data_IF_507462313209
#
_entry.id   IF_507462313209
#
_cell.length_a   1.000
_cell.length_b   1.000
_cell.length_c   1.000
_cell.angle_alpha   90.00
_cell.angle_beta   90.00
_cell.angle_gamma   90.00
#
_symmetry.space_group_name_H-M   'P 1'
#
loop_
_entity.id
_entity.type
_entity.pdbx_description
1 polymer ?
#
# COMPACT_ATOMS: atom_id res chain seq x y z
N UNK A 1 -3.73 5.53 -22.88
CA UNK A 1 -4.51 5.22 -21.74
C UNK A 1 -5.49 4.55 -22.37
N UNK A 2 -5.99 3.25 -21.71
CA UNK A 2 -7.61 2.36 -21.57
C UNK A 2 -8.42 3.38 -21.16
N UNK A 3 -9.54 3.10 -21.52
CA UNK A 3 -10.78 3.52 -20.95
C UNK A 3 -10.96 2.88 -19.14
N UNK A 4 -10.43 1.47 -18.98
CA UNK A 4 -10.32 0.91 -18.05
C UNK A 4 -9.27 1.61 -16.77
N UNK A 5 -8.60 1.74 -17.18
CA UNK A 5 -7.23 3.09 -16.71
C UNK A 5 -7.63 4.29 -16.35
N UNK A 6 -8.42 4.62 -17.19
CA UNK A 6 -9.05 6.21 -16.82
C UNK A 6 -10.02 5.85 -15.67
N UNK A 7 -10.80 5.17 -15.51
CA UNK A 7 -11.27 4.95 -14.50
C UNK A 7 -11.36 4.57 -13.12
N UNK A 8 -9.77 3.64 -13.30
CA UNK A 8 -9.07 3.13 -11.93
C UNK A 8 -8.72 4.75 -11.53
N UNK A 9 -7.65 5.47 -12.59
CA UNK A 9 -7.41 6.64 -12.16
C UNK A 9 -8.61 7.76 -11.57
N UNK A 10 -9.22 7.77 -12.35
CA UNK A 10 -10.12 9.04 -11.59
C UNK A 10 -11.14 8.33 -10.41
N UNK A 11 -10.98 6.49 -10.42
CA UNK A 11 -11.79 6.36 -8.65
C UNK A 11 -10.77 6.70 -7.78
N UNK A 12 -9.33 6.67 -7.80
CA UNK A 12 -8.40 6.85 -7.02
C UNK A 12 -8.72 8.25 -6.43
N UNK A 13 -8.35 9.45 -7.91
CA UNK A 13 -8.93 10.78 -6.88
C UNK A 13 -10.52 11.06 -6.41
N UNK A 14 -11.07 10.61 -6.85
CA UNK A 14 -12.85 10.30 -5.91
C UNK A 14 -12.53 9.86 -4.74
N UNK A 15 -11.85 9.01 -4.32
CA UNK A 15 -11.48 8.04 -2.88
C UNK A 15 -11.19 9.40 -2.60
N UNK A 16 -9.77 9.89 -2.80
CA UNK A 16 -8.78 10.95 -2.00
C UNK A 16 -10.11 12.23 -1.62
N UNK A 17 -10.88 12.45 -2.23
CA UNK A 17 -11.46 13.62 -2.02
C UNK A 17 -12.86 13.32 -1.18
N UNK A 18 -13.02 12.15 -1.54
CA UNK A 18 -14.75 11.59 -0.75
C UNK A 18 -14.61 10.42 0.12
N UNK A 19 -13.10 9.47 0.23
CA UNK A 19 -13.77 8.10 0.64
C UNK A 19 -14.62 7.58 0.20
N UNK A 20 -15.11 6.38 0.56
CA UNK A 20 -15.61 5.38 -0.11
C UNK A 20 -17.17 6.21 -0.29
N UNK A 21 -17.66 7.26 0.35
CA UNK A 21 -18.74 8.17 -0.02
C UNK A 21 -19.23 8.23 -1.73
N UNK A 22 -18.08 8.32 -2.47
CA UNK A 22 -18.54 8.98 -3.92
C UNK A 22 -19.24 7.47 -4.25
N UNK A 23 -19.78 8.28 -5.77
CA UNK A 23 -20.80 7.38 -6.25
C UNK A 23 -20.22 6.92 -7.96
N UNK A 24 -20.67 6.37 -8.74
CA UNK A 24 -21.05 5.84 -9.74
C UNK A 24 -21.40 6.98 -10.47
N UNK A 25 -22.13 8.16 -10.26
CA UNK A 25 -23.31 8.94 -11.15
C UNK A 25 -21.85 10.03 -11.09
N UNK A 26 -21.33 10.40 -10.01
CA UNK A 26 -19.85 11.34 -10.00
C UNK A 26 -18.70 11.12 -11.00
N UNK A 27 -18.33 9.86 -10.50
CA UNK A 27 -17.12 8.85 -11.63
C UNK A 27 -17.72 9.09 -13.10
N UNK A 28 -18.66 8.62 -13.37
CA UNK A 28 -19.40 9.44 -14.68
C UNK A 28 -19.29 10.84 -15.43
N UNK A 29 -19.51 11.41 -14.40
CA UNK A 29 -19.74 12.84 -14.76
C UNK A 29 -18.17 13.48 -14.89
N UNK A 30 -17.23 13.06 -13.95
CA UNK A 30 -16.07 13.55 -14.06
C UNK A 30 -14.69 13.23 -15.29
N UNK A 31 -15.67 11.77 -15.46
CA UNK A 31 -15.00 11.30 -16.83
C UNK A 31 -15.34 11.74 -18.55
N UNK A 32 -16.58 12.20 -17.67
CA UNK A 32 -17.64 12.39 -18.81
C UNK A 32 -18.37 11.38 -19.81
N UNK A 33 -18.05 10.12 -19.56
CA UNK A 33 -19.00 9.04 -19.93
C UNK A 33 -20.26 8.69 -19.34
N UNK A 34 -20.76 7.85 -19.92
CA UNK A 34 -22.13 7.28 -19.53
C UNK A 34 -21.61 6.01 -18.24
N UNK A 35 -22.73 6.15 -17.45
CA UNK A 35 -22.75 5.05 -16.22
C UNK A 35 -22.75 3.60 -17.01
N UNK A 36 -23.75 3.47 -17.98
CA UNK A 36 -23.48 2.21 -18.83
C UNK A 36 -21.87 2.15 -19.59
N UNK A 37 -21.43 2.91 -19.78
CA UNK A 37 -20.22 2.35 -20.70
C UNK A 37 -18.90 1.97 -19.26
N UNK A 38 -19.16 2.67 -17.78
CA UNK A 38 -18.54 2.39 -17.09
C UNK A 38 -18.85 0.70 -16.58
N UNK A 39 -20.29 0.31 -16.56
CA UNK A 39 -20.93 -0.63 -16.26
C UNK A 39 -20.43 -2.09 -17.48
N UNK A 40 -19.55 -1.84 -18.17
CA UNK A 40 -18.99 -2.75 -19.79
C UNK A 40 -17.86 -3.19 -19.62
N UNK A 41 -17.16 -2.45 -18.34
CA UNK A 41 -15.40 -2.42 -18.09
C UNK A 41 -15.90 -3.43 -16.23
N UNK A 42 -16.50 -2.86 -15.82
CA UNK A 42 -16.75 -2.98 -13.76
C UNK A 42 -18.25 -3.09 -13.91
N UNK A 43 -19.04 -4.84 -13.36
CA UNK A 43 -20.32 -4.45 -13.18
C UNK A 43 -20.73 -4.06 -11.55
N UNK A 44 -19.71 -3.39 -10.88
CA UNK A 44 -19.97 -2.85 -9.37
C UNK A 44 -19.00 -1.80 -9.27
N UNK A 45 -19.43 -0.91 -8.49
CA UNK A 45 -18.73 -0.28 -7.65
C UNK A 45 -17.68 -1.15 -6.80
N UNK A 46 -17.73 -2.28 -6.14
CA UNK A 46 -17.43 -2.99 -5.49
C UNK A 46 -15.93 -3.68 -6.44
N UNK A 47 -16.20 -3.94 -7.27
CA UNK A 47 -15.74 -4.33 -8.54
C UNK A 47 -13.92 -3.65 -9.16
N UNK A 48 -14.65 -2.03 -9.05
CA UNK A 48 -13.82 -1.03 -9.28
C UNK A 48 -13.04 -1.13 -7.99
N UNK A 49 -13.22 -0.76 -7.55
CA UNK A 49 -12.40 -0.92 -6.21
C UNK A 49 -11.44 -2.08 -5.91
N UNK A 50 -11.90 -3.24 -6.16
CA UNK A 50 -11.27 -4.28 -5.90
C UNK A 50 -10.31 -3.82 -7.26
N UNK A 51 -10.06 -3.51 -8.27
CA UNK A 51 -9.56 -3.05 -9.68
C UNK A 51 -8.17 -2.13 -8.83
N UNK A 52 -8.78 -1.32 -8.24
CA UNK A 52 -8.23 0.15 -7.81
C UNK A 52 -6.55 -0.44 -6.45
N UNK A 53 -7.36 -1.71 -5.99
CA UNK A 53 -6.20 -2.58 -5.04
C UNK A 53 -5.25 -3.28 -5.49
N UNK A 54 -5.54 -3.88 -6.92
CA UNK A 54 -4.84 -4.70 -7.74
C UNK A 54 -4.05 -3.98 -8.47
N UNK A 55 -4.39 -2.72 -8.63
CA UNK A 55 -3.58 -1.85 -9.52
C UNK A 55 -2.51 -1.03 -8.38
N UNK A 56 -2.95 -0.80 -7.55
CA UNK A 56 -2.18 0.07 -6.51
C UNK A 56 -0.77 -1.58 -6.58
N UNK A 57 -0.99 -2.70 -5.82
CA UNK A 57 -0.02 -3.69 -5.87
C UNK A 57 0.64 -4.28 -6.79
N UNK A 58 0.25 -4.02 -8.22
CA UNK A 58 0.97 -4.14 -9.12
C UNK A 58 1.89 -3.12 -9.19
N UNK A 59 1.57 -1.76 -9.11
CA UNK A 59 2.63 -0.51 -9.07
C UNK A 59 3.57 -0.72 -7.60
N UNK A 60 3.07 -1.31 -6.45
CA UNK A 60 3.59 -1.51 -5.54
C UNK A 60 5.22 -2.26 -5.88
N UNK A 61 4.61 -3.71 -6.77
CA UNK A 61 5.84 -4.94 -6.86
C UNK A 61 6.56 -4.27 -8.15
N UNK A 62 6.38 -3.30 -9.13
CA UNK A 62 6.99 -2.82 -10.09
C UNK A 62 8.18 -1.93 -9.64
N UNK A 63 7.47 -1.45 -8.57
CA UNK A 63 8.90 0.04 -7.65
C UNK A 63 9.74 -1.16 -6.46
N UNK A 64 9.20 -2.65 -5.96
CA UNK A 64 9.93 -2.98 -5.13
C UNK A 64 10.84 -4.04 -6.23
N UNK A 65 10.79 -4.38 -7.26
CA UNK A 65 11.65 -5.06 -8.18
C UNK A 65 12.33 -4.25 -8.65
N UNK A 66 12.66 -2.94 -8.84
CA UNK A 66 12.81 -1.89 -9.68
C UNK A 66 14.41 -1.75 -8.49
N UNK A 67 13.73 -1.69 -6.82
CA UNK A 67 14.23 -0.83 -5.58
C UNK A 67 15.73 -2.27 -5.90
N UNK A 68 15.48 -3.49 -5.39
CA UNK A 68 15.77 -4.71 -5.66
C UNK A 68 16.93 -4.90 -6.56
N UNK A 69 16.61 -4.67 -7.98
CA UNK A 69 17.56 -4.64 -8.89
C UNK A 69 18.55 -3.73 -9.07
N UNK A 70 18.20 -2.76 -8.07
CA UNK A 70 19.27 -1.56 -8.05
C UNK A 70 20.90 -1.57 -7.56
N UNK A 71 21.72 -1.03 -8.07
CA UNK A 71 22.73 -0.65 -7.20
C UNK A 71 23.20 -0.17 -5.79
N UNK A 72 21.86 -0.31 -5.19
CA UNK A 72 21.20 0.42 -3.88
C UNK A 72 22.72 -0.49 -2.37
N UNK A 73 22.57 0.12 -1.42
CA UNK A 73 23.22 -0.89 -0.66
C UNK A 73 21.92 -1.84 0.13
N UNK A 74 22.55 -3.04 0.53
CA UNK A 74 21.46 -4.04 1.27
C UNK A 74 20.45 -2.96 2.20
N UNK A 75 21.50 -2.04 3.39
CA UNK A 75 20.27 -1.13 4.31
C UNK A 75 19.91 -0.39 3.48
N UNK A 76 19.61 0.56 2.17
CA UNK A 76 18.94 1.30 1.67
C UNK A 76 18.21 0.80 0.85
N UNK A 77 18.10 -0.63 0.18
CA UNK A 77 17.32 -1.33 -0.46
C UNK A 77 16.14 -1.80 0.44
N UNK A 78 15.96 -2.33 1.52
CA UNK A 78 14.89 -2.64 2.89
C UNK A 78 14.54 -1.33 3.38
N UNK A 79 15.20 -0.06 3.26
CA UNK A 79 14.64 0.91 3.70
C UNK A 79 13.70 1.17 2.86
N UNK A 80 14.30 1.50 1.49
CA UNK A 80 13.12 1.54 0.15
C UNK A 80 12.13 0.90 -0.19
N UNK A 81 12.13 -0.52 0.45
CA UNK A 81 11.25 -1.60 0.02
C UNK A 81 9.81 -1.77 0.61
N UNK A 82 10.22 -1.42 2.09
CA UNK A 82 9.17 -1.49 3.27
C UNK A 82 8.61 -0.13 3.20
N UNK A 83 8.54 1.09 2.46
CA UNK A 83 7.97 2.26 2.10
C UNK A 83 7.57 2.35 0.76
N UNK A 84 7.62 1.44 -0.15
CA UNK A 84 7.44 1.50 -1.62
C UNK A 84 6.19 1.59 -1.99
N UNK A 85 5.57 2.46 -1.26
CA UNK A 85 4.09 3.08 -1.83
C UNK A 85 4.13 4.07 -3.22
N UNK A 86 3.23 3.80 -4.23
CA UNK A 86 3.25 4.57 -5.37
C UNK A 86 3.12 6.06 -4.93
N UNK A 87 3.64 6.75 -5.82
CA UNK A 87 3.43 8.32 -5.64
C UNK A 87 1.66 8.81 -5.73
N UNK A 88 1.06 8.10 -6.40
CA UNK A 88 -0.46 8.54 -6.82
C UNK A 88 -1.29 7.91 -5.42
N UNK A 89 -0.72 6.99 -4.31
CA UNK A 89 -1.35 6.82 -3.19
C UNK A 89 -0.30 7.42 -2.14
N UNK A 90 0.59 8.50 -1.99
CA UNK A 90 0.78 9.21 -1.12
C UNK A 90 0.07 10.07 -0.57
N UNK A 91 -0.86 10.40 -1.42
CA UNK A 91 -1.52 11.57 -0.44
C UNK A 91 -3.29 10.84 -0.19
N UNK A 92 -3.20 9.71 -0.35
CA UNK A 92 -4.49 9.04 0.11
C UNK A 92 -4.76 9.18 1.85
N UNK A 93 -5.62 9.60 2.38
CA UNK A 93 -6.03 9.81 3.99
C UNK A 93 -6.22 8.46 3.89
N UNK A 94 -5.64 6.96 3.78
CA UNK A 94 -6.01 5.56 5.10
C UNK A 94 -6.70 5.82 5.39
N UNK A 95 -7.23 7.13 6.58
CA UNK A 95 -8.58 6.95 7.48
C UNK A 95 -9.87 7.09 6.96
N UNK A 96 -9.75 6.98 5.56
CA UNK A 96 -11.02 7.11 4.55
C UNK A 96 -11.38 5.76 4.48
N UNK A 97 -10.96 4.52 4.54
CA UNK A 97 -10.95 3.05 4.57
C UNK A 97 -11.49 2.59 5.55
N UNK A 98 -11.67 3.36 6.69
CA UNK A 98 -12.67 3.04 7.95
C UNK A 98 -14.33 2.76 7.29
N UNK A 99 -14.34 1.54 8.10
CA UNK A 99 -15.74 0.68 7.39
C UNK A 99 -15.59 -0.13 6.06
N UNK A 100 -14.46 0.17 5.45
CA UNK A 100 -14.22 -0.73 3.93
C UNK A 100 -14.74 -2.15 4.49
N UNK A 101 -14.40 -2.72 5.50
CA UNK A 101 -15.07 -4.43 6.11
C UNK A 101 -16.62 -4.78 6.10
N UNK A 102 -16.83 -3.25 6.50
CA UNK A 102 -18.17 -3.55 7.05
C UNK A 102 -19.22 -3.67 5.38
N UNK A 103 -18.62 -2.29 4.67
CA UNK A 103 -19.51 -2.18 3.47
C UNK A 103 -18.79 -3.01 2.18
N UNK A 104 -17.81 -3.16 2.08
CA UNK A 104 -17.17 -3.84 0.85
C UNK A 104 -15.78 -5.04 1.74
N UNK A 105 -16.52 -6.06 2.09
CA UNK A 105 -15.72 -7.01 2.84
C UNK A 105 -15.16 -7.82 2.05
N UNK A 106 -15.00 -8.12 0.27
CA UNK A 106 -14.23 -8.81 -0.44
C UNK A 106 -12.88 -7.90 -1.01
N UNK A 107 -13.26 -5.93 -0.73
CA UNK A 107 -12.33 -5.51 -0.67
C UNK A 107 -11.51 -5.12 0.42
N UNK A 108 -11.59 -5.42 1.26
CA UNK A 108 -10.86 -5.15 2.88
C UNK A 108 -9.97 -6.32 2.78
N UNK A 109 -10.49 -8.29 2.37
CA UNK A 109 -9.83 -9.18 2.32
C UNK A 109 -9.41 -8.99 1.51
N UNK A 110 -9.43 -8.63 0.16
CA UNK A 110 -8.48 -8.54 -0.39
C UNK A 110 -6.91 -7.89 -0.40
N UNK A 111 -7.33 -6.78 -0.07
CA UNK A 111 -6.41 -5.62 0.88
C UNK A 111 -5.40 -6.07 1.73
N UNK A 112 -6.04 -7.08 2.53
CA UNK A 112 -5.44 -7.54 3.42
C UNK A 112 -4.92 -8.82 3.23
N UNK A 113 -4.98 -9.75 2.24
CA UNK A 113 -4.02 -10.73 1.66
C UNK A 113 -3.13 -10.02 0.90
N UNK A 114 -3.22 -8.66 0.66
CA UNK A 114 -1.63 -8.13 0.00
C UNK A 114 -0.84 -7.85 1.03
N UNK A 115 -0.91 -7.42 2.14
CA UNK A 115 -0.02 -7.20 3.06
C UNK A 115 0.22 -8.70 3.61
N UNK A 116 -0.28 -9.72 3.89
CA UNK A 116 0.15 -10.89 3.80
C UNK A 116 1.37 -11.34 3.11
N UNK A 117 1.34 -11.33 1.73
CA UNK A 117 1.69 -11.69 1.00
C UNK A 117 3.17 -11.19 0.59
N UNK A 118 4.05 -11.57 -0.61
CA UNK A 118 4.97 -11.18 -0.75
C UNK A 118 6.34 -10.75 0.01
N UNK A 119 6.43 -11.48 1.04
CA UNK A 119 7.29 -11.36 2.26
C UNK A 119 9.02 -12.06 1.70
N UNK A 120 8.88 -12.91 1.10
CA UNK A 120 10.10 -13.86 0.26
C UNK A 120 11.09 -12.37 -0.39
N UNK A 121 10.91 -11.74 -0.69
CA UNK A 121 12.14 -11.04 -1.48
C UNK A 121 12.64 -10.32 -0.02
N UNK A 122 11.83 -9.42 0.96
CA UNK A 122 12.19 -8.87 2.12
C UNK A 122 13.07 -9.95 2.71
N UNK A 123 12.65 -11.07 2.94
CA UNK A 123 13.53 -11.82 4.05
C UNK A 123 14.78 -12.19 3.63
N UNK A 124 14.92 -12.51 2.19
CA UNK A 124 16.05 -13.01 1.01
C UNK A 124 16.88 -11.37 1.56
N UNK A 125 16.40 -10.34 1.55
CA UNK A 125 16.89 -9.27 1.83
C UNK A 125 17.83 -8.87 2.71
N UNK A 126 16.68 -9.08 4.19
CA UNK A 126 17.01 -9.31 5.53
C UNK A 126 18.14 -10.81 6.06
N UNK A 127 18.43 -11.32 5.14
CA UNK A 127 19.26 -12.93 4.99
C UNK A 127 20.48 -12.65 4.41
N UNK A 128 20.13 -11.50 3.18
CA UNK A 128 21.79 -11.05 2.69
C UNK A 128 22.33 -9.91 3.84
N UNK A 129 21.41 -9.06 4.14
CA UNK A 129 22.20 -8.33 5.26
C UNK A 129 22.67 -8.84 6.51
N UNK A 130 22.18 -9.78 6.99
CA UNK A 130 23.41 -10.92 7.80
C UNK A 130 24.25 -11.25 7.50
N UNK A 131 24.23 -12.10 6.15
CA UNK A 131 25.60 -12.42 5.58
C UNK A 131 26.25 -11.34 5.43
N UNK A 132 26.01 -9.95 5.00
CA UNK A 132 26.67 -9.15 4.80
C UNK A 132 27.74 -8.44 6.39
N UNK A 133 27.18 -8.82 7.41
CA UNK A 133 27.29 -8.61 8.53
C UNK A 133 26.68 -6.80 9.12
N UNK A 134 25.88 -6.71 8.07
CA UNK A 134 25.20 -5.41 8.15
C UNK A 134 23.78 -5.22 8.80
N UNK A 135 23.42 -6.49 9.16
CA UNK A 135 22.39 -6.78 9.90
C UNK A 135 22.69 -7.90 11.14
N UNK A 136 21.65 -7.54 12.30
CA UNK A 136 21.89 -8.62 12.85
C UNK A 136 21.26 -9.57 12.96
N UNK A 137 21.33 -11.12 13.57
CA UNK A 137 20.33 -11.81 13.22
C UNK A 137 19.08 -11.87 13.86
N UNK A 138 17.95 -11.99 13.37
CA UNK A 138 16.31 -11.72 13.63
C UNK A 138 15.54 -12.68 13.06
N UNK A 139 14.36 -12.82 13.94
CA UNK A 139 13.01 -14.01 13.74
C UNK A 139 12.34 -12.98 12.65
N UNK A 140 12.50 -13.77 11.27
CA UNK A 140 11.57 -13.42 10.26
C UNK A 140 9.95 -13.26 10.31
N UNK A 141 9.53 -14.25 11.43
CA UNK A 141 8.56 -14.49 11.47
C UNK A 141 7.71 -13.53 11.83
N UNK A 142 8.68 -13.21 13.55
CA UNK A 142 8.59 -11.91 14.43
C UNK A 142 8.47 -10.52 13.65
N UNK A 143 9.40 -10.27 12.82
CA UNK A 143 9.89 -9.08 12.08
C UNK A 143 8.47 -8.84 10.95
N UNK A 144 7.95 -9.88 10.40
CA UNK A 144 7.03 -9.94 9.62
C UNK A 144 5.50 -9.44 10.39
N UNK A 145 5.26 -10.37 11.21
CA UNK A 145 3.85 -9.86 12.17
C UNK A 145 4.22 -8.70 12.57
N UNK A 146 5.17 -8.25 13.41
CA UNK A 146 5.69 -6.81 13.92
C UNK A 146 5.13 -5.55 12.58
N UNK A 147 5.52 -5.65 11.65
CA UNK A 147 5.27 -4.58 9.93
C UNK A 147 3.93 -5.04 9.54
N UNK A 148 3.36 -6.32 9.57
CA UNK A 148 2.30 -6.26 9.32
C UNK A 148 1.00 -5.88 9.98
N UNK A 149 1.12 -5.95 11.42
CA UNK A 149 -0.21 -5.64 12.47
C UNK A 149 0.25 -4.00 12.69
N UNK A 150 1.31 -2.99 12.34
CA UNK A 150 1.80 -1.96 12.53
C UNK A 150 0.87 -1.45 11.17
N UNK A 151 1.33 -1.56 9.69
CA UNK A 151 0.34 -1.49 8.71
C UNK A 151 -0.91 -1.69 8.86
N UNK A 152 -1.46 -2.59 9.10
CA UNK A 152 -3.10 -2.68 9.39
C UNK A 152 -3.64 -1.86 10.32
N UNK A 153 -2.90 -1.27 11.60
CA UNK A 153 -3.06 -0.38 12.71
C UNK A 153 -3.08 0.42 11.82
N UNK A 154 -2.29 1.18 11.31
CA UNK A 154 -1.88 2.51 10.62
C UNK A 154 -3.16 2.73 10.01
N UNK A 155 -3.78 2.08 8.95
CA UNK A 155 -4.59 1.25 7.87
C UNK A 155 -5.92 2.03 9.01
N UNK A 156 -6.52 1.33 9.85
CA UNK A 156 -7.71 1.25 10.52
C UNK A 156 -7.85 2.25 11.74
N UNK A 157 -6.82 3.10 12.09
CA UNK A 157 -6.96 3.93 13.50
C UNK A 157 -6.97 5.50 13.20
N UNK A 158 -7.86 6.23 13.94
CA UNK A 158 -7.73 7.75 14.20
C UNK A 158 -6.72 8.34 14.64
N UNK A 159 -5.25 7.74 15.16
CA UNK A 159 -4.29 8.27 16.07
C UNK A 159 -3.31 9.11 15.12
N UNK A 160 -3.23 8.44 14.07
CA UNK A 160 -1.98 9.15 12.89
C UNK A 160 -3.26 10.71 12.86
N UNK A 161 -4.10 10.54 12.18
CA UNK A 161 -5.06 11.97 12.18
C UNK A 161 -4.81 13.14 13.17
N UNK A 162 -5.29 12.77 14.22
CA UNK A 162 -5.30 13.25 15.45
C UNK A 162 -3.83 13.31 15.64
N UNK A 163 -2.63 12.89 15.65
CA UNK A 163 -1.34 12.94 15.81
C UNK A 163 -0.42 13.96 14.71
N UNK A 164 -1.64 14.43 13.69
CA UNK A 164 -1.12 15.65 12.56
C UNK A 164 0.10 14.19 11.71
N UNK A 165 -0.22 13.20 11.43
CA UNK A 165 0.96 12.19 11.13
C UNK A 165 0.27 11.40 9.45
N UNK A 166 0.33 11.31 8.67
CA UNK A 166 0.34 11.15 7.25
C UNK A 166 0.76 9.13 7.46
N UNK A 167 -0.29 8.71 6.71
CA UNK A 167 0.34 7.17 6.64
C UNK A 167 1.64 7.29 6.03
N UNK A 168 2.05 7.70 5.28
CA UNK A 168 3.51 8.31 4.81
C UNK A 168 4.79 7.88 5.82
N UNK A 169 4.38 9.19 6.35
CA UNK A 169 5.54 9.56 7.35
C UNK A 169 5.08 8.83 8.81
N UNK A 170 3.99 7.76 9.06
CA UNK A 170 4.20 7.06 10.07
C UNK A 170 5.05 5.81 9.74
N UNK A 171 4.57 5.08 8.03
CA UNK A 171 5.46 4.18 7.78
C UNK A 171 7.33 4.23 7.73
N UNK A 172 7.59 5.91 7.39
CA UNK A 172 9.04 6.01 7.86
C UNK A 172 9.32 6.05 8.69
N UNK A 173 8.49 6.44 10.09
CA UNK A 173 9.30 6.72 11.17
C UNK A 173 8.95 5.02 11.70
N UNK A 174 8.19 4.21 11.43
CA UNK A 174 8.08 2.89 11.48
C UNK A 174 9.94 1.72 11.15
N UNK A 175 9.93 2.26 9.86
CA UNK A 175 10.94 1.75 9.39
C UNK A 175 12.68 2.71 9.79
N UNK A 176 12.67 3.18 10.60
CA UNK A 176 13.34 4.21 11.27
C UNK A 176 14.22 3.30 12.40
N UNK A 177 12.91 3.07 13.41
CA UNK A 177 12.82 1.85 14.27
C UNK A 177 13.07 1.20 14.14
N UNK A 178 12.97 0.19 12.94
CA UNK A 178 13.25 -1.20 12.99
C UNK A 178 14.27 -1.18 11.97
N UNK A 179 14.82 -0.45 11.73
CA UNK A 179 16.33 -0.29 10.71
C UNK A 179 17.39 0.30 12.03
N UNK A 180 17.20 0.72 13.71
CA UNK A 180 18.08 1.35 14.02
C UNK A 180 18.23 -0.10 14.95
N UNK A 181 16.95 -0.76 14.88
CA UNK A 181 16.73 -2.25 16.08
C UNK A 181 17.61 -3.47 14.99
N UNK A 182 18.04 -3.30 13.46
CA UNK A 182 18.34 -4.36 12.73
C UNK A 182 19.85 -4.15 12.29
N UNK A 183 19.77 -2.94 12.19
CA UNK A 183 21.65 -2.53 11.79
C UNK A 183 22.04 -2.59 12.92
N UNK A 184 23.72 -2.91 12.98
CA UNK A 184 24.82 -3.54 13.40
C UNK A 184 25.55 -1.70 13.80
N UNK A 185 25.40 -1.26 14.84
CA UNK A 185 26.09 0.03 14.67
C UNK A 185 27.26 -0.24 15.23
N UNK A 186 28.29 0.17 14.86
CA UNK A 186 29.83 0.22 15.18
C UNK A 186 30.07 0.64 16.46
#
# INVERSE_FOLDING_TARGET
MLVEEKIINQTIQLFQAKGLKFTLDELASELRISKKTIYQYFPSKEAILNEVVEYGFRRIQAKKTAILTSELTTIEKLKRVLIAIPNQYEQIDFSSLKGLEKIYPQVAKNLQAHFESDWEPIFALVEQGIDEEVFRPVNLVVLKMTLTAAFNYFLSTNDLESSGLTYREALQELVEVVMHGLVINE
#
